data_IF_546467691241
#
_entry.id   IF_546467691241
#
_cell.length_a   1.000
_cell.length_b   1.000
_cell.length_c   1.000
_cell.angle_alpha   90.00
_cell.angle_beta   90.00
_cell.angle_gamma   90.00
#
_symmetry.space_group_name_H-M   'P 1'
#
loop_
_entity.id
_entity.type
_entity.pdbx_description
1 polymer ?
#
# COMPACT_ATOMS: atom_id res chain seq x y z
N UNK A 1 5.61 15.05 -0.39
CA UNK A 1 5.26 14.22 1.24
C UNK A 1 3.88 14.69 1.77
N UNK A 2 3.66 13.63 2.78
CA UNK A 2 2.69 14.00 3.54
C UNK A 2 3.41 15.08 5.03
N UNK A 3 2.45 15.05 6.09
CA UNK A 3 3.16 15.38 7.53
C UNK A 3 3.65 14.57 8.37
N UNK A 4 3.33 13.18 7.97
CA UNK A 4 4.64 12.18 8.47
C UNK A 4 5.72 12.61 7.59
N UNK A 5 5.82 12.26 6.77
CA UNK A 5 7.27 12.32 5.63
C UNK A 5 6.81 11.22 4.56
N UNK A 6 5.86 11.10 4.77
CA UNK A 6 5.37 9.43 3.62
C UNK A 6 5.00 10.00 1.71
N UNK A 7 5.78 8.99 1.12
CA UNK A 7 6.03 10.13 -0.32
C UNK A 7 4.73 9.77 -1.11
N UNK A 8 4.00 10.85 -1.12
CA UNK A 8 2.79 10.52 -2.00
C UNK A 8 2.70 10.73 -2.74
N UNK A 9 3.94 10.95 -4.09
CA UNK A 9 3.99 10.77 -5.27
C UNK A 9 5.34 10.40 -6.01
N UNK A 10 5.14 9.92 -7.28
CA UNK A 10 6.56 9.48 -7.92
C UNK A 10 6.28 10.22 -9.37
N UNK A 11 6.98 10.97 -9.96
CA UNK A 11 7.08 10.95 -11.05
C UNK A 11 8.21 10.52 -11.87
N UNK A 12 7.97 10.21 -13.31
CA UNK A 12 8.92 9.96 -14.13
C UNK A 12 8.37 10.74 -15.61
N UNK A 13 9.11 10.88 -16.80
CA UNK A 13 8.71 11.64 -17.93
C UNK A 13 7.80 10.50 -18.30
N UNK A 14 7.55 9.69 -18.40
CA UNK A 14 5.76 9.08 -18.56
C UNK A 14 4.97 8.43 -18.06
N UNK A 15 5.13 8.48 -16.36
CA UNK A 15 4.01 8.52 -15.84
C UNK A 15 3.97 9.46 -14.50
N UNK A 16 2.91 9.32 -13.59
CA UNK A 16 2.98 9.96 -12.42
C UNK A 16 2.03 8.78 -11.36
N UNK A 17 2.89 8.18 -10.47
CA UNK A 17 1.91 7.63 -9.45
C UNK A 17 1.78 8.33 -8.25
N UNK A 18 0.75 8.14 -7.62
CA UNK A 18 -0.08 8.79 -6.54
C UNK A 18 0.29 7.40 -5.33
N UNK A 19 0.31 8.03 -4.26
CA UNK A 19 0.61 7.54 -3.24
C UNK A 19 0.28 7.69 -2.06
N UNK A 20 -0.88 6.62 -0.92
CA UNK A 20 -1.87 7.27 -0.11
C UNK A 20 -1.70 5.71 1.21
N UNK A 21 -1.47 6.75 2.83
CA UNK A 21 -1.16 6.49 3.83
C UNK A 21 -1.93 5.88 4.68
N UNK A 22 -2.43 4.94 5.39
CA UNK A 22 -3.22 4.92 6.77
C UNK A 22 -2.26 5.84 7.84
N UNK A 23 -3.09 6.16 8.91
CA UNK A 23 -3.24 6.85 10.12
C UNK A 23 -1.50 6.05 10.96
N UNK A 24 -1.27 4.66 10.91
CA UNK A 24 -0.30 4.21 11.10
C UNK A 24 1.05 4.11 10.04
N UNK A 25 1.50 5.07 9.31
CA UNK A 25 2.27 5.11 8.06
C UNK A 25 2.89 4.21 7.09
N UNK A 26 1.18 3.07 7.21
CA UNK A 26 1.25 1.70 5.98
C UNK A 26 0.54 2.37 4.17
N UNK A 27 0.88 1.94 3.87
CA UNK A 27 1.06 2.08 2.43
C UNK A 27 -0.38 1.38 1.69
N UNK A 28 -1.40 1.97 1.96
CA UNK A 28 -3.03 1.37 1.36
C UNK A 28 -3.44 1.69 -0.11
N UNK A 29 -2.55 2.28 -1.03
CA UNK A 29 -2.60 2.96 -2.60
C UNK A 29 -1.07 3.30 -3.25
N UNK A 30 -1.12 2.43 -4.48
CA UNK A 30 0.25 2.98 -5.19
C UNK A 30 -0.23 3.04 -6.68
N UNK A 31 -0.65 3.90 -7.24
CA UNK A 31 -1.41 3.95 -8.54
C UNK A 31 -2.64 2.99 -8.50
N UNK A 32 -2.52 1.81 -9.54
CA UNK A 32 -3.44 1.23 -9.48
C UNK A 32 -3.89 -0.33 -8.27
N UNK A 33 -3.13 -0.11 -7.37
CA UNK A 33 -2.46 -1.14 -6.37
C UNK A 33 -3.35 -0.63 -5.64
N UNK A 34 -4.02 -1.64 -4.38
CA UNK A 34 -4.33 -1.36 -3.03
C UNK A 34 -4.15 -2.33 -2.29
N UNK A 35 -4.15 -2.27 -1.14
CA UNK A 35 -3.49 -2.83 -0.07
C UNK A 35 -4.58 -2.86 1.10
N UNK A 36 -4.51 -4.24 1.92
CA UNK A 36 -5.36 -3.97 3.35
C UNK A 36 -4.23 -4.60 4.38
N UNK A 37 -4.49 -4.64 5.51
CA UNK A 37 -3.58 -4.80 6.50
C UNK A 37 -3.84 -5.40 7.44
N UNK A 38 -4.19 -6.83 8.30
CA UNK A 38 -4.36 -7.17 9.56
C UNK A 38 -3.98 -5.99 10.71
N UNK A 39 -4.85 -6.23 12.01
CA UNK A 39 -5.10 -5.41 13.06
C UNK A 39 -3.17 -5.34 13.58
N UNK A 40 -2.63 -6.85 13.21
CA UNK A 40 -0.77 -6.77 13.71
C UNK A 40 -0.34 -5.94 12.71
N UNK A 41 -0.99 -5.31 11.73
CA UNK A 41 0.01 -4.56 10.82
C UNK A 41 0.43 -5.37 9.60
N UNK A 42 0.07 -6.67 9.91
CA UNK A 42 0.81 -7.46 8.29
C UNK A 42 0.21 -7.20 7.00
N UNK A 43 0.27 -7.62 6.09
CA UNK A 43 -0.37 -7.14 4.47
C UNK A 43 -1.16 -8.11 4.68
N UNK A 44 -2.69 -8.05 4.27
CA UNK A 44 -3.79 -8.89 4.17
C UNK A 44 -4.00 -9.78 2.80
N UNK A 45 -3.68 -8.20 1.57
CA UNK A 45 -4.27 -8.28 0.58
C UNK A 45 -3.73 -7.15 -0.09
N UNK A 46 -3.07 -8.08 -1.46
CA UNK A 46 -2.83 -6.65 -2.66
C UNK A 46 -4.20 -6.99 -3.73
N UNK A 47 -4.49 -6.02 -4.07
CA UNK A 47 -5.22 -6.24 -5.78
C UNK A 47 -5.12 -5.21 -6.62
N UNK A 48 -4.92 -5.65 -7.83
CA UNK A 48 -4.27 -4.87 -8.84
C UNK A 48 -5.44 -4.78 -10.17
N UNK A 49 -6.08 -3.90 -10.63
CA UNK A 49 -7.31 -4.05 -11.76
C UNK A 49 -8.34 -5.42 -11.46
N UNK A 50 -8.68 -5.66 -10.36
CA UNK A 50 -10.03 -6.63 -9.75
C UNK A 50 -9.21 -8.18 -9.54
N UNK A 51 -7.60 -7.77 -9.94
CA UNK A 51 -7.24 -9.04 -9.28
C UNK A 51 -6.92 -9.26 -7.91
N UNK A 52 -6.81 -9.92 -7.23
CA UNK A 52 -6.80 -10.40 -6.03
C UNK A 52 -5.84 -11.28 -4.92
N UNK A 53 -4.74 -10.77 -4.43
CA UNK A 53 -3.34 -12.17 -4.34
C UNK A 53 -3.73 -11.74 -2.41
N UNK A 54 -3.87 -12.81 -1.61
CA UNK A 54 -3.72 -12.79 -0.40
C UNK A 54 -3.10 -13.42 0.24
N UNK A 55 -2.36 -12.91 1.74
CA UNK A 55 -1.28 -13.15 2.20
C UNK A 55 -1.68 -13.51 3.83
N UNK A 56 -1.04 -14.58 4.37
CA UNK A 56 -1.75 -15.35 5.69
C UNK A 56 -0.17 -15.40 6.28
N UNK A 57 -0.15 -15.30 7.41
CA UNK A 57 1.15 -15.00 7.82
C UNK A 57 0.66 -16.26 9.05
N UNK A 58 1.72 -17.25 9.33
CA UNK A 58 1.70 -17.78 10.65
C UNK A 58 2.13 -16.81 11.93
N UNK A 59 2.30 -17.80 12.75
CA UNK A 59 2.58 -17.49 14.34
C UNK A 59 4.47 -17.05 14.36
N UNK A 60 5.00 -17.03 13.16
CA UNK A 60 6.59 -16.97 12.87
C UNK A 60 6.60 -16.00 12.25
N UNK A 61 5.69 -15.77 10.87
CA UNK A 61 5.61 -14.90 9.74
C UNK A 61 5.58 -15.88 8.58
#
# INVERSE_FOLDING_TARGET
>A
YDANGNRTSFASPSELVTAAYDAEDRLIAYGDLTYTYTPAGELSSKTQGGAEALYRYDAFG
#
